data_IF_072188059038
#
_entry.id   IF_072188059038
#
_cell.length_a   1.000
_cell.length_b   1.000
_cell.length_c   1.000
_cell.angle_alpha   90.00
_cell.angle_beta   90.00
_cell.angle_gamma   90.00
#
_symmetry.space_group_name_H-M   'P 1'
#
loop_
_entity.id
_entity.type
_entity.pdbx_description
1 polymer ?
#
# COMPACT_ATOMS: atom_id res chain seq x y z
N UNK A 1 19.50 12.88 -27.92
CA UNK A 1 19.76 13.73 -29.02
C UNK A 1 21.42 14.13 -28.41
N UNK A 2 22.51 14.02 -29.13
CA UNK A 2 23.33 14.98 -28.84
C UNK A 2 23.74 16.09 -30.08
N UNK A 3 22.58 16.39 -30.50
CA UNK A 3 23.03 17.62 -31.43
C UNK A 3 22.32 19.18 -31.29
N UNK A 4 23.55 20.08 -30.14
CA UNK A 4 22.93 21.17 -29.71
C UNK A 4 23.74 22.65 -30.93
N UNK A 5 23.02 22.78 -31.70
CA UNK A 5 22.86 24.05 -32.82
C UNK A 5 22.83 25.47 -31.30
N UNK A 6 23.47 25.98 -31.06
CA UNK A 6 23.32 27.18 -29.47
C UNK A 6 22.19 28.18 -30.25
N UNK A 7 21.43 28.27 -29.54
CA UNK A 7 19.79 28.51 -29.66
C UNK A 7 19.05 28.07 -30.09
N UNK A 8 18.54 26.50 -29.99
CA UNK A 8 17.88 25.96 -30.52
C UNK A 8 16.85 26.12 -29.19
N UNK A 9 15.08 26.25 -29.43
CA UNK A 9 14.23 25.76 -28.36
C UNK A 9 13.64 25.11 -28.62
N UNK A 10 14.01 23.68 -28.35
CA UNK A 10 13.36 22.73 -28.52
C UNK A 10 12.20 22.35 -27.81
N UNK A 11 10.82 22.17 -28.37
CA UNK A 11 9.87 22.55 -27.90
C UNK A 11 8.76 20.87 -28.11
N UNK A 12 8.13 20.70 -27.38
CA UNK A 12 7.35 19.54 -27.10
C UNK A 12 6.13 19.43 -27.62
N UNK A 13 6.29 19.08 -28.83
CA UNK A 13 4.64 19.43 -29.55
C UNK A 13 3.74 18.18 -29.56
N UNK A 14 3.79 17.06 -29.32
CA UNK A 14 2.84 15.61 -28.88
C UNK A 14 3.15 15.06 -27.75
N UNK A 15 2.39 14.18 -27.02
CA UNK A 15 2.63 13.51 -26.19
C UNK A 15 1.17 12.21 -26.14
N UNK A 16 1.94 10.79 -26.24
CA UNK A 16 0.95 9.98 -25.96
C UNK A 16 1.50 8.34 -24.97
N UNK A 17 -0.03 8.09 -24.87
CA UNK A 17 -0.16 6.54 -24.00
C UNK A 17 0.07 4.89 -24.91
N UNK A 18 0.74 4.68 -25.35
CA UNK A 18 0.59 3.93 -26.27
C UNK A 18 -0.37 4.20 -27.05
N UNK A 19 -1.68 4.75 -27.99
CA UNK A 19 -2.16 4.81 -28.99
C UNK A 19 -3.11 5.97 -28.46
N UNK A 20 -3.37 6.42 -27.20
CA UNK A 20 -3.77 7.56 -26.99
C UNK A 20 -3.01 8.55 -27.27
N UNK A 21 -3.48 9.93 -27.90
CA UNK A 21 -2.98 11.04 -27.95
C UNK A 21 -2.99 12.12 -26.61
N UNK A 22 -2.55 12.64 -26.49
CA UNK A 22 -2.63 13.37 -24.92
C UNK A 22 -2.71 15.04 -25.44
N UNK A 23 -3.34 15.88 -24.25
CA UNK A 23 -2.99 17.41 -24.18
C UNK A 23 -1.83 17.76 -23.92
N UNK A 24 -1.05 18.62 -24.65
CA UNK A 24 0.32 19.33 -23.53
C UNK A 24 -0.36 20.12 -22.43
N UNK A 25 0.03 20.42 -21.66
CA UNK A 25 -0.17 20.73 -20.33
C UNK A 25 -1.75 20.54 -19.75
N UNK A 26 -1.76 19.26 -19.96
CA UNK A 26 -3.24 18.60 -18.97
C UNK A 26 -2.74 17.01 -18.88
N UNK A 27 -3.62 16.88 -18.08
CA UNK A 27 -3.46 15.24 -17.34
C UNK A 27 -3.41 14.03 -18.73
N UNK A 28 -2.70 13.38 -19.17
CA UNK A 28 -2.71 12.40 -20.00
C UNK A 28 -2.56 10.76 -19.00
N UNK A 29 -3.92 10.14 -18.89
CA UNK A 29 -3.49 9.15 -17.92
C UNK A 29 -2.48 7.95 -18.71
N UNK A 30 -1.47 7.37 -17.52
CA UNK A 30 -1.35 6.04 -17.96
C UNK A 30 -1.84 5.02 -17.01
N UNK A 31 -1.32 3.81 -17.21
CA UNK A 31 -1.72 2.65 -16.14
C UNK A 31 -1.63 2.45 -14.71
N UNK A 32 -0.48 3.43 -14.17
CA UNK A 32 -0.43 3.48 -12.87
C UNK A 32 -0.80 5.10 -12.50
N UNK A 33 -0.94 5.98 -13.19
CA UNK A 33 -1.23 7.26 -12.71
C UNK A 33 -1.38 8.41 -14.08
N UNK A 34 -0.94 9.38 -14.24
CA UNK A 34 -1.25 10.66 -14.93
C UNK A 34 0.07 11.60 -15.05
N UNK A 35 0.76 11.70 -16.26
CA UNK A 35 1.43 12.53 -16.65
C UNK A 35 0.92 13.80 -17.35
N UNK A 36 1.65 15.24 -16.62
CA UNK A 36 1.37 16.36 -17.73
C UNK A 36 2.66 16.91 -18.23
N UNK A 37 2.60 16.83 -19.08
CA UNK A 37 3.96 17.54 -20.12
C UNK A 37 3.48 18.71 -20.79
N UNK A 38 4.48 19.93 -20.38
CA UNK A 38 4.46 20.83 -21.22
C UNK A 38 5.55 20.89 -22.73
N UNK A 39 4.59 21.77 -23.01
CA UNK A 39 5.44 22.40 -24.19
C UNK A 39 7.15 22.77 -24.33
N UNK A 40 7.28 23.40 -23.03
CA UNK A 40 8.70 23.49 -22.50
C UNK A 40 9.47 22.39 -22.41
N UNK A 41 8.94 21.40 -22.16
CA UNK A 41 9.57 20.20 -21.61
C UNK A 41 9.38 19.64 -19.91
N UNK A 42 8.76 20.67 -19.33
CA UNK A 42 8.57 20.48 -18.27
C UNK A 42 7.85 19.40 -17.91
N UNK A 43 7.29 18.50 -16.70
CA UNK A 43 6.33 17.81 -16.20
C UNK A 43 6.26 17.42 -15.06
N UNK A 44 5.02 17.06 -15.00
CA UNK A 44 4.78 16.31 -13.78
C UNK A 44 3.83 14.98 -13.92
N UNK A 45 4.01 14.12 -12.75
CA UNK A 45 3.84 12.83 -12.80
C UNK A 45 3.08 12.87 -11.46
N UNK A 46 1.52 12.14 -11.47
CA UNK A 46 0.94 12.45 -10.00
C UNK A 46 0.51 10.16 -10.75
N UNK A 47 0.92 9.84 -9.50
CA UNK A 47 0.43 8.44 -9.12
C UNK A 47 -0.77 8.19 -8.48
N UNK A 48 -1.42 7.58 -9.47
CA UNK A 48 -3.08 6.82 -9.02
C UNK A 48 -2.58 6.12 -7.58
N UNK A 49 -3.13 6.24 -6.27
CA UNK A 49 -2.94 5.59 -5.14
C UNK A 49 -3.81 5.02 -4.82
N UNK A 50 -5.12 4.50 -5.86
CA UNK A 50 -6.05 3.95 -5.71
C UNK A 50 -5.61 2.34 -6.89
N UNK A 51 -4.61 2.70 -7.09
CA UNK A 51 -4.00 1.04 -8.66
C UNK A 51 -3.86 0.18 -7.98
N UNK A 52 -4.60 -1.01 -7.70
CA UNK A 52 -4.55 -2.17 -6.61
C UNK A 52 -2.52 -2.43 -7.28
N UNK A 53 -2.38 -2.57 -7.98
CA UNK A 53 -0.69 -2.78 -8.59
C UNK A 53 0.21 -1.82 -8.38
N UNK A 54 -0.11 -0.51 -7.93
CA UNK A 54 0.53 0.04 -6.60
C UNK A 54 0.76 -0.41 -5.75
N UNK A 55 -0.49 -0.43 -5.08
CA UNK A 55 -0.76 -0.71 -3.25
C UNK A 55 -0.32 -1.98 -3.06
N UNK A 56 0.37 -2.70 -4.26
CA UNK A 56 0.91 -4.13 -3.77
C UNK A 56 1.91 -4.42 -3.99
N UNK A 57 3.04 -2.96 -4.14
CA UNK A 57 4.47 -3.11 -3.67
C UNK A 57 4.77 -2.55 -2.87
N UNK A 58 5.40 -3.97 -1.86
CA UNK A 58 5.76 -3.54 -0.47
C UNK A 58 7.69 -2.93 -0.70
N UNK A 59 8.49 -3.67 -1.52
CA UNK A 59 9.41 -3.05 -1.46
C UNK A 59 9.62 -2.16 -2.75
N UNK A 60 10.70 -1.27 -2.35
CA UNK A 60 11.63 -0.39 -3.65
C UNK A 60 12.60 -0.64 -4.52
N UNK A 61 12.32 -2.19 -4.55
CA UNK A 61 12.92 -3.28 -5.55
C UNK A 61 11.45 -3.42 -6.37
N UNK A 62 10.42 -3.57 -5.79
CA UNK A 62 8.90 -3.96 -6.39
C UNK A 62 8.78 -2.63 -7.11
N UNK A 63 8.76 -3.00 -8.40
CA UNK A 63 8.06 -1.67 -9.37
C UNK A 63 7.49 -2.18 -10.55
N UNK A 64 6.40 -1.08 -10.25
CA UNK A 64 5.64 -0.80 -12.45
C UNK A 64 6.18 0.41 -12.85
N UNK A 65 5.85 0.39 -14.00
CA UNK A 65 6.23 1.64 -15.15
C UNK A 65 4.99 1.99 -15.93
N UNK A 66 4.92 3.28 -16.30
CA UNK A 66 4.74 3.54 -17.10
C UNK A 66 5.47 4.48 -18.50
N UNK A 67 4.94 4.36 -19.71
CA UNK A 67 5.51 5.01 -20.87
C UNK A 67 5.17 5.45 -21.75
N UNK A 68 5.80 7.15 -21.58
CA UNK A 68 4.92 7.82 -22.64
C UNK A 68 5.74 8.10 -23.70
N UNK A 69 5.08 8.15 -24.84
CA UNK A 69 6.28 8.92 -26.06
C UNK A 69 5.74 9.98 -26.01
N UNK A 70 6.79 10.97 -26.88
CA UNK A 70 6.59 12.79 -26.47
C UNK A 70 7.69 12.97 -28.17
N UNK A 71 6.85 13.66 -28.60
CA UNK A 71 7.60 14.64 -29.90
C UNK A 71 8.11 16.18 -29.76
N UNK A 72 9.65 15.66 -29.95
CA UNK A 72 10.63 17.11 -29.87
C UNK A 72 10.69 17.83 -31.30
N UNK A 73 10.41 19.05 -31.19
CA UNK A 73 10.61 19.43 -32.96
C UNK A 73 11.50 20.56 -32.11
N UNK A 74 12.69 20.63 -33.29
CA UNK A 74 13.82 21.68 -33.61
C UNK A 74 13.05 22.99 -34.16
N UNK A 75 13.99 24.00 -34.02
CA UNK A 75 13.60 25.34 -34.65
C UNK A 75 13.64 25.10 -36.88
N UNK A 76 14.09 24.37 -37.09
CA UNK A 76 14.22 24.22 -38.49
C UNK A 76 12.76 23.24 -38.34
N UNK A 77 11.94 22.83 -37.98
CA UNK A 77 10.58 21.99 -37.85
C UNK A 77 11.03 20.38 -38.41
N UNK A 78 11.90 20.47 -38.10
CA UNK A 78 12.52 18.49 -38.02
C UNK A 78 11.78 18.11 -36.51
N UNK A 79 11.52 16.63 -36.43
CA UNK A 79 10.77 16.26 -35.65
C UNK A 79 11.84 14.95 -34.90
N UNK A 80 11.68 14.74 -33.63
CA UNK A 80 12.20 13.42 -33.15
C UNK A 80 11.14 12.59 -31.72
N UNK A 81 11.02 11.58 -32.27
CA UNK A 81 10.18 10.81 -31.07
C UNK A 81 11.02 9.98 -30.07
N UNK A 82 10.62 9.87 -28.83
CA UNK A 82 11.49 9.33 -27.98
C UNK A 82 10.34 8.84 -26.61
N UNK A 83 10.58 8.18 -25.51
CA UNK A 83 9.72 7.60 -24.53
C UNK A 83 10.32 8.21 -23.60
N UNK A 84 9.52 8.60 -22.82
CA UNK A 84 9.58 8.98 -20.65
C UNK A 84 8.87 7.89 -20.31
N UNK A 85 10.03 7.39 -19.57
CA UNK A 85 9.77 6.01 -18.64
C UNK A 85 9.36 6.32 -17.02
N UNK A 86 8.46 6.28 -16.55
CA UNK A 86 8.28 6.71 -15.24
C UNK A 86 8.07 5.27 -14.39
N UNK A 87 9.44 5.04 -13.55
CA UNK A 87 9.30 3.94 -12.54
C UNK A 87 8.50 4.79 -11.57
N UNK A 88 7.60 3.54 -11.18
CA UNK A 88 7.27 3.73 -9.31
C UNK A 88 7.64 2.48 -8.53
N UNK A 89 8.38 3.51 -7.46
CA UNK A 89 8.79 1.89 -6.88
C UNK A 89 7.85 1.88 -5.52
N UNK A 90 8.04 0.93 -4.83
CA UNK A 90 7.32 -0.14 -3.76
C UNK A 90 7.53 0.72 -2.44
N UNK A 91 6.69 1.45 -1.62
CA UNK A 91 7.55 1.48 0.06
C UNK A 91 5.97 0.42 0.87
N UNK A 92 6.44 0.43 1.76
CA UNK A 92 5.75 -0.76 3.11
C UNK A 92 4.30 0.10 3.28
N UNK A 93 3.08 -0.65 3.44
CA UNK A 93 2.00 -0.09 3.52
C UNK A 93 1.55 -1.05 5.00
N UNK A 94 1.44 0.04 6.26
CA UNK A 94 0.85 -0.55 7.50
C UNK A 94 -0.13 -1.33 7.16
N UNK A 95 -0.13 -2.35 8.43
CA UNK A 95 -1.61 -3.49 8.44
C UNK A 95 -2.54 -2.39 9.21
N UNK A 96 -4.09 -2.77 8.03
CA UNK A 96 -5.30 -2.14 8.86
C UNK A 96 -6.27 -2.85 9.23
N UNK A 97 -6.66 -2.23 10.66
CA UNK A 97 -7.88 -3.18 10.91
C UNK A 97 -9.23 -2.85 10.48
N UNK A 98 -9.50 -4.11 9.57
CA UNK A 98 -10.82 -4.72 8.03
C UNK A 98 -12.00 -4.97 9.15
N UNK A 99 -11.44 -5.68 9.97
CA UNK A 99 -13.00 -6.21 10.38
C UNK A 99 -12.51 -6.68 12.03
N UNK A 100 -13.67 -5.26 13.09
CA UNK A 100 -13.45 -5.79 14.30
C UNK A 100 -13.92 -7.01 15.02
N UNK A 101 -13.17 -8.00 15.66
CA UNK A 101 -13.89 -9.09 16.35
C UNK A 101 -15.26 -8.75 17.59
N UNK A 102 -15.85 -9.26 17.14
CA UNK A 102 -17.26 -8.84 18.11
C UNK A 102 -16.69 -9.05 19.43
N UNK A 103 -18.05 -8.89 20.66
CA UNK A 103 -17.93 -8.94 22.09
C UNK A 103 -17.89 -10.15 21.93
N UNK A 104 -16.97 -11.55 22.95
CA UNK A 104 -17.07 -12.91 23.32
C UNK A 104 -17.36 -12.88 24.51
N UNK A 105 -18.16 -14.00 25.02
CA UNK A 105 -18.95 -14.53 26.41
C UNK A 105 -17.69 -15.86 27.13
N UNK A 106 -17.16 -15.55 28.09
CA UNK A 106 -16.34 -17.05 28.39
C UNK A 106 -17.34 -17.39 30.02
N UNK A 107 -17.38 -18.62 30.05
CA UNK A 107 -18.31 -18.79 31.30
C UNK A 107 -17.30 -19.17 32.49
N UNK A 108 -17.49 -18.91 33.27
CA UNK A 108 -16.43 -19.56 34.96
C UNK A 108 -16.94 -21.41 35.05
N UNK A 109 -15.49 -21.75 34.58
CA UNK A 109 -15.45 -23.20 34.86
C UNK A 109 -15.72 -23.78 32.99
N UNK A 110 -16.07 -23.31 32.12
CA UNK A 110 -16.01 -24.21 31.03
C UNK A 110 -14.72 -23.39 29.89
N UNK A 111 -14.11 -24.28 29.49
CA UNK A 111 -13.25 -24.51 28.94
C UNK A 111 -13.68 -22.99 27.19
N UNK A 112 -12.99 -21.67 27.63
CA UNK A 112 -13.00 -20.95 26.12
C UNK A 112 -12.06 -21.04 25.10
N UNK A 113 -12.61 -21.08 23.91
CA UNK A 113 -12.13 -21.21 22.34
C UNK A 113 -12.44 -19.67 21.73
N UNK A 114 -11.72 -19.13 20.89
CA UNK A 114 -11.62 -18.31 20.64
C UNK A 114 -10.45 -18.30 18.56
N UNK A 115 -10.51 -18.29 17.70
CA UNK A 115 -9.58 -18.30 16.86
C UNK A 115 -10.15 -17.00 16.04
N UNK A 116 -9.02 -15.79 16.30
CA UNK A 116 -9.00 -14.90 15.97
C UNK A 116 -9.72 -15.05 14.27
N UNK A 117 -10.39 -14.14 13.67
CA UNK A 117 -10.76 -14.31 12.65
C UNK A 117 -9.75 -14.20 11.55
N UNK A 118 -9.60 -14.45 10.38
CA UNK A 118 -8.26 -14.01 9.26
C UNK A 118 -8.44 -12.60 8.67
N UNK A 119 -10.10 -12.12 8.50
CA UNK A 119 -10.09 -10.83 8.07
C UNK A 119 -10.13 -9.82 9.19
N UNK A 120 -9.89 -9.94 10.21
CA UNK A 120 -9.63 -8.91 11.54
C UNK A 120 -8.71 -8.03 10.79
N UNK A 121 -7.28 -8.63 10.71
CA UNK A 121 -6.13 -7.28 9.69
C UNK A 121 -6.04 -7.76 8.50
N UNK A 122 -5.76 -6.75 7.57
CA UNK A 122 -5.22 -6.77 6.30
C UNK A 122 -4.21 -6.06 6.32
N UNK A 123 -3.15 -6.22 5.16
CA UNK A 123 -2.39 -6.11 4.47
C UNK A 123 -2.06 -5.98 3.01
N UNK A 124 -2.48 -4.75 2.28
CA UNK A 124 -2.47 -5.00 0.60
C UNK A 124 -1.15 -5.12 -0.09
N UNK A 125 -0.10 -4.94 0.95
CA UNK A 125 1.42 -5.51 -0.13
C UNK A 125 1.53 -7.06 -0.21
N UNK A 126 1.93 -7.31 -1.45
CA UNK A 126 1.90 -8.65 -2.12
C UNK A 126 3.41 -9.17 -1.22
N UNK A 127 2.74 -10.52 -1.08
CA UNK A 127 4.00 -11.51 0.33
C UNK A 127 4.17 -11.17 1.19
N UNK A 128 3.15 -10.21 1.73
CA UNK A 128 3.55 -9.51 3.09
C UNK A 128 3.25 -10.29 4.25
N UNK A 129 3.68 -10.84 5.15
CA UNK A 129 2.61 -11.28 6.17
C UNK A 129 2.36 -11.18 7.56
N UNK A 130 1.35 -11.04 8.34
CA UNK A 130 1.22 -10.57 10.02
C UNK A 130 1.16 -11.50 10.37
N UNK A 131 2.35 -10.66 11.68
CA UNK A 131 2.39 -11.80 12.93
C UNK A 131 1.53 -10.81 14.08
N UNK A 132 1.37 -11.79 15.14
CA UNK A 132 0.42 -11.68 16.16
C UNK A 132 0.79 -11.68 17.23
N UNK A 133 0.49 -10.42 18.16
CA UNK A 133 0.54 -10.63 20.25
C UNK A 133 -0.76 -9.98 20.35
N UNK A 134 -1.26 -10.79 21.76
CA UNK A 134 -2.12 -10.01 22.53
C UNK A 134 -1.84 -9.59 23.61
N UNK A 135 -2.46 -8.86 24.79
CA UNK A 135 -2.16 -8.22 25.53
C UNK A 135 -3.47 -7.78 26.11
N UNK A 136 -3.64 -7.38 27.27
CA UNK A 136 -4.81 -6.86 28.12
C UNK A 136 -4.30 -5.12 27.64
N UNK A 137 -5.60 -4.37 27.47
CA UNK A 137 -5.89 -3.28 26.63
C UNK A 137 -4.86 -2.33 27.14
N UNK A 138 -4.49 -2.27 28.36
CA UNK A 138 -3.54 -1.46 28.80
C UNK A 138 -2.34 -1.57 28.35
N UNK A 139 -1.81 -2.96 27.93
CA UNK A 139 -0.25 -2.87 27.66
C UNK A 139 0.35 -4.18 28.45
N UNK A 140 -0.84 -4.59 29.32
CA UNK A 140 -0.17 -5.44 30.20
C UNK A 140 -0.41 -7.06 30.09
N UNK A 141 0.10 -8.08 30.56
CA UNK A 141 -0.13 -9.77 30.08
C UNK A 141 -1.55 -10.06 30.63
N UNK A 142 -1.75 -10.58 29.50
CA UNK A 142 -3.24 -11.43 29.47
C UNK A 142 -3.74 -11.74 30.98
N UNK A 143 -4.65 -11.55 30.81
CA UNK A 143 -5.49 -11.94 32.45
C UNK A 143 -4.85 -13.96 32.79
N UNK A 144 -4.34 -14.48 33.58
CA UNK A 144 -3.98 -15.56 34.04
C UNK A 144 -4.85 -16.91 33.37
N UNK A 145 -5.84 -16.22 33.38
CA UNK A 145 -7.10 -17.60 32.73
C UNK A 145 -6.99 -18.05 30.97
N UNK A 146 -6.74 -16.93 30.24
CA UNK A 146 -6.63 -16.01 28.98
C UNK A 146 -5.09 -16.42 28.63
N UNK A 147 -4.82 -17.67 27.50
CA UNK A 147 -3.78 -17.44 26.56
C UNK A 147 -3.84 -16.87 25.06
N UNK A 148 -3.00 -17.03 24.72
CA UNK A 148 -2.83 -16.37 23.30
C UNK A 148 -1.92 -17.54 22.23
N UNK A 149 -2.29 -17.84 21.49
CA UNK A 149 -1.15 -18.89 20.37
C UNK A 149 -1.42 -18.04 19.00
N UNK A 150 -0.51 -17.22 18.77
CA UNK A 150 0.05 -16.33 17.91
C UNK A 150 0.30 -17.37 16.46
N UNK A 151 0.62 -18.32 16.09
CA UNK A 151 0.72 -18.69 15.27
C UNK A 151 -1.09 -19.88 15.05
N UNK A 152 -1.25 -19.68 15.86
CA UNK A 152 -2.59 -20.99 15.50
C UNK A 152 -3.80 -19.83 15.74
N UNK A 153 -3.25 -17.92 15.68
CA UNK A 153 -4.44 -16.92 16.35
C UNK A 153 -5.33 -17.79 16.75
N UNK A 154 -5.52 -18.48 18.28
CA UNK A 154 -6.45 -18.90 18.91
C UNK A 154 -6.04 -18.35 20.23
N UNK A 155 -7.04 -17.68 21.17
CA UNK A 155 -7.39 -17.57 22.38
C UNK A 155 -8.14 -18.73 22.99
N UNK A 156 -7.38 -19.23 23.86
CA UNK A 156 -8.10 -20.31 25.24
C UNK A 156 -7.58 -19.85 26.52
N UNK A 157 -8.82 -20.90 27.28
CA UNK A 157 -8.43 -20.61 28.77
C UNK A 157 -9.76 -21.26 29.46
N UNK A 158 -9.91 -21.04 30.39
CA UNK A 158 -10.70 -21.66 31.49
C UNK A 158 -10.95 -20.39 32.96
N UNK A 159 -11.94 -19.20 32.42
CA UNK A 159 -12.19 -18.09 33.80
C UNK A 159 -12.84 -19.03 35.33
N UNK A 160 -11.86 -18.41 36.04
CA UNK A 160 -12.54 -18.80 37.33
C UNK A 160 -13.19 -18.09 37.97
N UNK A 161 -14.24 -18.14 39.15
CA UNK A 161 -14.61 -17.25 39.62
C UNK A 161 -14.14 -15.72 40.33
N UNK A 162 -13.62 -15.95 40.06
CA UNK A 162 -12.14 -14.67 40.49
C UNK A 162 -11.76 -13.58 39.35
N UNK A 163 -12.58 -14.07 38.19
CA UNK A 163 -12.43 -13.65 36.90
C UNK A 163 -13.52 -12.59 36.23
N UNK A 164 -14.77 -12.84 36.79
CA UNK A 164 -16.17 -12.74 36.78
C UNK A 164 -15.87 -11.00 36.72
N UNK A 165 -16.26 -10.60 34.91
CA UNK A 165 -16.32 -9.24 35.26
C UNK A 165 -15.78 -9.18 33.29
N UNK A 166 -15.73 -7.86 33.09
CA UNK A 166 -15.06 -7.45 31.63
C UNK A 166 -13.70 -7.42 31.48
N UNK A 167 -13.34 -8.28 30.52
CA UNK A 167 -11.87 -7.94 30.10
C UNK A 167 -11.63 -7.86 28.69
N UNK A 168 -10.95 -6.58 28.85
CA UNK A 168 -10.35 -5.82 27.68
C UNK A 168 -8.91 -6.29 26.59
N UNK A 169 -9.17 -6.92 26.03
CA UNK A 169 -7.98 -7.44 25.22
C UNK A 169 -8.32 -6.68 24.38
N UNK A 170 -6.19 -6.41 24.05
CA UNK A 170 -5.81 -5.98 22.50
C UNK A 170 -5.16 -6.91 22.08
N UNK A 171 -5.51 -6.44 20.68
CA UNK A 171 -4.45 -8.02 19.29
C UNK A 171 -3.84 -6.83 18.85
N UNK A 172 -2.80 -7.08 18.14
CA UNK A 172 -1.57 -6.51 17.72
C UNK A 172 -1.08 -6.92 16.26
N UNK A 173 -1.54 -6.74 15.13
CA UNK A 173 -1.13 -7.25 13.89
C UNK A 173 0.18 -6.19 13.56
N UNK A 174 1.23 -7.29 12.89
CA UNK A 174 2.54 -6.23 12.82
C UNK A 174 3.11 -7.10 11.60
N UNK A 175 3.23 -5.93 10.19
CA UNK A 175 3.81 -6.71 9.19
C UNK A 175 5.08 -7.32 9.32
N UNK A 176 5.47 -7.55 7.74
CA UNK A 176 7.32 -7.95 7.98
C UNK A 176 8.44 -6.29 7.87
N UNK A 177 7.58 -5.47 7.77
CA UNK A 177 8.71 -4.11 7.52
C UNK A 177 8.82 -3.46 9.50
N UNK A 178 7.50 -4.40 10.09
CA UNK A 178 7.44 -3.81 11.81
C UNK A 178 6.53 -2.84 11.91
N UNK A 179 5.54 -2.24 10.86
CA UNK A 179 4.65 -1.50 11.16
C UNK A 179 3.11 -2.56 11.46
N UNK A 180 2.50 -1.95 12.18
CA UNK A 180 1.41 -2.30 13.30
C UNK A 180 0.10 -1.37 13.17
N UNK A 181 -0.88 -2.61 13.42
CA UNK A 181 -2.10 -1.65 13.85
C UNK A 181 -2.77 -2.98 15.07
N UNK A 182 -3.89 -2.40 15.73
CA UNK A 182 -4.20 -3.03 16.55
C UNK A 182 -6.24 -3.12 16.76
N UNK A 183 -6.62 -3.47 17.28
CA UNK A 183 -8.25 -3.90 17.78
C UNK A 183 -8.16 -3.82 19.17
#
# INVERSE_FOLDING_TARGET
>A
DTDPDAGDTKTVTAVSFGATAGTLGTALAGAHGSLVLNANGTFTYTINENDSAVQALRLSTNTVTDAFNYTMRDTAGLTSTTTLTITIHGADDAPVLATQTANQNATVGSSFSLVLPANTFTDVDTGDTLTYAATSADGTALPTWLSFNASTRTFSGTPTSANVGTASIKVTATDLAGAATSE
#
